data_IF_576416040228
#
_entry.id   IF_576416040228
#
_cell.length_a   1.000
_cell.length_b   1.000
_cell.length_c   1.000
_cell.angle_alpha   90.00
_cell.angle_beta   90.00
_cell.angle_gamma   90.00
#
_symmetry.space_group_name_H-M   'P 1'
#
loop_
_entity.id
_entity.type
_entity.pdbx_description
1 polymer ?
#
# COMPACT_ATOMS: atom_id res chain seq x y z
N UNK A 1 0.32 -19.63 -5.02
CA UNK A 1 -0.34 -18.16 -4.97
C UNK A 1 -1.55 -18.12 -3.96
N UNK A 2 -2.60 -19.08 -3.92
CA UNK A 2 -3.27 -18.55 -2.91
C UNK A 2 -3.46 -18.61 -1.56
N UNK A 3 -2.12 -19.48 -1.53
CA UNK A 3 -1.24 -19.47 -0.18
C UNK A 3 -0.91 -18.18 0.26
N UNK A 4 -0.83 -17.27 -0.51
CA UNK A 4 -0.24 -15.71 -0.09
C UNK A 4 -0.92 -14.83 0.27
N UNK A 5 -2.17 -15.71 0.03
CA UNK A 5 -3.36 -14.45 0.75
C UNK A 5 -4.17 -15.11 2.17
N UNK A 6 -4.68 -13.73 2.46
CA UNK A 6 -5.97 -14.38 3.86
C UNK A 6 -6.80 -14.80 3.28
N UNK A 7 -7.42 -15.45 2.38
CA UNK A 7 -7.93 -16.14 1.45
C UNK A 7 -9.31 -17.05 2.70
N UNK A 8 -10.41 -16.71 2.44
CA UNK A 8 -11.08 -18.37 3.06
C UNK A 8 -10.91 -19.69 2.60
N UNK A 9 -10.57 -20.22 3.50
CA UNK A 9 -10.40 -22.10 2.15
C UNK A 9 -11.71 -22.61 2.12
N UNK A 10 -12.62 -21.91 2.62
CA UNK A 10 -14.23 -22.43 2.23
C UNK A 10 -15.01 -21.98 0.96
N UNK A 11 -14.14 -20.37 0.53
CA UNK A 11 -14.47 -19.43 -0.63
C UNK A 11 -13.91 -19.96 -1.29
N UNK A 12 -14.03 -20.29 -3.38
CA UNK A 12 -13.52 -19.76 -4.00
C UNK A 12 -13.74 -18.55 -4.79
N UNK A 13 -12.92 -17.63 -4.57
CA UNK A 13 -12.79 -16.20 -4.44
C UNK A 13 -12.35 -15.78 -5.72
N UNK A 14 -13.62 -15.60 -6.62
CA UNK A 14 -13.49 -15.32 -8.54
C UNK A 14 -13.21 -13.88 -8.81
N UNK A 15 -13.76 -13.23 -7.89
CA UNK A 15 -13.70 -11.71 -8.12
C UNK A 15 -12.82 -11.00 -7.53
N UNK A 16 -11.40 -11.05 -7.93
CA UNK A 16 -10.62 -10.40 -7.65
C UNK A 16 -10.11 -8.71 -8.06
N UNK A 17 -11.05 -8.56 -9.10
CA UNK A 17 -11.32 -6.97 -9.65
C UNK A 17 -11.95 -6.38 -9.32
N UNK A 18 -12.54 -6.92 -8.23
CA UNK A 18 -14.01 -5.41 -7.61
C UNK A 18 -12.53 -4.73 -6.72
N UNK A 19 -12.28 -5.76 -5.78
CA UNK A 19 -11.70 -4.93 -4.22
C UNK A 19 -10.14 -5.64 -3.89
N UNK A 20 -9.87 -6.50 -5.04
CA UNK A 20 -8.64 -7.31 -4.15
C UNK A 20 -8.65 -8.23 -3.21
N UNK A 21 -7.55 -8.50 -3.00
CA UNK A 21 -6.98 -9.01 -2.06
C UNK A 21 -5.60 -8.68 -1.63
N UNK A 22 -5.68 -8.30 -0.15
CA UNK A 22 -4.18 -8.09 -0.01
C UNK A 22 -3.10 -9.12 0.50
N UNK A 23 -1.95 -9.63 -0.15
CA UNK A 23 -0.90 -11.17 0.08
C UNK A 23 -0.47 -10.44 1.66
N UNK A 24 -0.54 -11.86 2.47
CA UNK A 24 -0.15 -12.19 3.48
C UNK A 24 1.47 -10.83 3.60
N UNK A 25 2.78 -10.50 2.90
CA UNK A 25 4.19 -10.03 3.30
C UNK A 25 3.28 -8.92 2.98
N UNK A 26 2.29 -7.99 2.24
CA UNK A 26 2.09 -6.92 2.31
C UNK A 26 0.80 -6.16 3.33
N UNK A 27 -0.05 -7.43 4.04
CA UNK A 27 -0.77 -7.27 4.73
C UNK A 27 0.31 -6.98 6.20
N UNK A 28 1.23 -7.86 6.63
CA UNK A 28 1.74 -7.66 7.41
C UNK A 28 2.81 -6.32 7.83
N UNK A 29 3.35 -5.42 6.25
CA UNK A 29 4.03 -4.41 6.21
C UNK A 29 2.83 -3.31 7.34
N UNK A 30 1.65 -3.30 6.19
CA UNK A 30 0.70 -2.67 6.71
C UNK A 30 0.10 -2.29 8.21
N UNK A 31 0.03 -3.48 8.53
CA UNK A 31 -0.25 -3.63 10.27
C UNK A 31 0.89 -3.18 10.94
N UNK A 32 1.92 -3.53 10.67
CA UNK A 32 3.84 -2.60 11.03
C UNK A 32 3.42 -1.07 11.10
N UNK A 33 2.82 -0.46 9.85
CA UNK A 33 2.82 1.04 9.68
C UNK A 33 1.98 1.86 10.23
N UNK A 34 0.73 0.99 11.23
CA UNK A 34 -0.07 1.07 11.84
C UNK A 34 0.39 1.34 13.31
N UNK A 35 1.39 0.31 13.75
CA UNK A 35 1.84 0.88 15.45
C UNK A 35 2.78 1.53 15.06
N UNK A 36 3.48 1.63 14.18
CA UNK A 36 4.51 2.51 13.86
C UNK A 36 3.89 4.14 13.89
N UNK A 37 3.03 4.51 13.55
CA UNK A 37 2.58 5.52 13.38
C UNK A 37 1.78 6.20 15.35
N UNK A 38 1.21 4.78 15.98
CA UNK A 38 0.29 4.76 16.83
C UNK A 38 1.99 5.27 18.12
N UNK A 39 2.98 4.62 17.49
CA UNK A 39 4.29 5.06 18.67
C UNK A 39 4.39 6.50 18.81
N UNK A 40 4.25 7.10 17.95
CA UNK A 40 4.70 8.57 17.80
C UNK A 40 4.37 9.72 16.57
N UNK A 41 2.77 9.73 17.00
CA UNK A 41 2.26 9.99 15.75
C UNK A 41 2.33 11.52 15.15
N UNK A 42 2.51 12.24 16.17
CA UNK A 42 3.34 13.90 15.69
C UNK A 42 4.11 13.70 14.92
N UNK A 43 5.16 12.94 15.21
CA UNK A 43 6.22 12.39 13.93
C UNK A 43 6.26 11.66 13.27
N UNK A 44 5.80 11.25 13.06
CA UNK A 44 5.27 10.58 11.98
C UNK A 44 4.34 11.13 11.07
N UNK A 45 3.47 11.77 11.16
CA UNK A 45 2.59 12.55 10.39
C UNK A 45 3.33 13.57 10.02
N UNK A 46 4.19 14.54 11.04
CA UNK A 46 4.90 15.72 10.48
C UNK A 46 6.19 15.51 9.79
N UNK A 47 6.79 14.50 9.89
CA UNK A 47 7.91 14.31 9.11
C UNK A 47 8.01 13.09 8.32
N UNK A 48 8.25 11.78 8.98
CA UNK A 48 8.35 10.58 8.64
C UNK A 48 7.86 10.04 7.28
N UNK A 49 6.59 10.37 7.12
CA UNK A 49 5.34 10.07 5.97
C UNK A 49 5.59 10.90 4.40
N UNK A 50 6.12 11.68 4.78
CA UNK A 50 6.93 12.71 3.45
C UNK A 50 8.20 11.35 3.35
N UNK A 51 9.39 11.07 3.63
CA UNK A 51 10.21 10.25 3.38
C UNK A 51 10.22 9.09 2.84
N UNK A 52 8.96 8.55 3.85
CA UNK A 52 8.26 7.19 3.33
C UNK A 52 7.32 7.28 2.26
N UNK A 53 6.65 8.04 1.66
CA UNK A 53 6.06 8.37 0.73
C UNK A 53 6.77 8.75 -0.67
N UNK A 54 7.93 9.69 -0.53
CA UNK A 54 8.56 10.03 -1.60
C UNK A 54 9.81 8.25 -1.98
N UNK A 55 10.10 7.60 -1.00
CA UNK A 55 10.70 6.50 -1.31
C UNK A 55 10.23 5.28 -1.68
N UNK A 56 8.40 5.39 -1.45
CA UNK A 56 7.12 4.69 -2.45
C UNK A 56 6.86 5.27 -3.63
N UNK A 57 6.96 6.34 -4.25
CA UNK A 57 7.16 7.00 -5.08
C UNK A 57 7.99 6.94 -6.22
N UNK A 58 9.36 6.52 -6.02
CA UNK A 58 10.48 6.52 -6.67
C UNK A 58 10.80 4.72 -6.66
N UNK A 59 10.23 4.20 -5.84
CA UNK A 59 10.14 2.38 -6.47
C UNK A 59 8.85 2.36 -7.28
N UNK A 60 8.07 3.06 -7.13
CA UNK A 60 6.88 2.65 -8.06
C UNK A 60 7.41 3.50 -9.73
N UNK A 61 8.00 4.48 -9.49
CA UNK A 61 8.17 5.22 -10.65
C UNK A 61 9.25 4.40 -11.24
N UNK A 62 10.38 3.66 -10.90
CA UNK A 62 11.07 2.83 -11.53
C UNK A 62 10.22 1.41 -12.00
N UNK A 63 9.47 1.04 -11.66
CA UNK A 63 8.05 -0.18 -11.84
C UNK A 63 7.63 0.18 -13.30
N UNK A 64 7.15 1.71 -13.37
CA UNK A 64 6.19 1.72 -14.31
C UNK A 64 6.91 2.73 -15.29
N UNK A 65 8.42 3.05 -15.04
CA UNK A 65 9.55 3.68 -16.25
C UNK A 65 9.24 5.12 -16.04
N UNK A 66 8.91 5.89 -15.29
CA UNK A 66 9.11 7.28 -15.14
C UNK A 66 9.93 7.83 -13.53
N UNK A 67 9.72 9.08 -13.57
CA UNK A 67 10.37 10.03 -12.18
C UNK A 67 9.57 9.58 -11.11
N UNK A 68 10.08 9.31 -9.80
CA UNK A 68 9.15 9.49 -8.69
C UNK A 68 8.31 11.12 -8.46
N UNK A 69 8.64 11.78 -8.86
CA UNK A 69 7.92 13.30 -8.75
C UNK A 69 7.40 13.47 -9.97
N UNK A 70 7.59 12.44 -11.06
CA UNK A 70 5.98 12.28 -12.01
C UNK A 70 4.69 11.97 -11.57
N UNK A 71 4.52 11.57 -10.44
CA UNK A 71 4.04 10.14 -9.40
C UNK A 71 3.10 11.24 -8.45
N UNK A 72 1.76 10.77 -7.79
CA UNK A 72 1.29 11.09 -6.86
C UNK A 72 0.06 10.20 -6.70
N UNK A 73 -0.07 9.91 -5.03
CA UNK A 73 -1.16 8.94 -4.16
C UNK A 73 -2.36 9.46 -4.23
N UNK A 74 -3.13 8.94 -5.05
CA UNK A 74 -5.09 9.06 -4.11
C UNK A 74 -5.52 8.07 -3.39
N UNK A 75 -6.33 8.02 -2.64
CA UNK A 75 -7.13 7.41 -2.04
C UNK A 75 -7.61 5.78 -2.82
N UNK A 76 -7.90 6.33 -4.49
CA UNK A 76 -8.29 5.32 -5.21
C UNK A 76 -8.19 5.82 -6.67
N UNK A 77 -8.91 5.37 -7.75
CA UNK A 77 -9.06 5.68 -9.28
C UNK A 77 -10.23 6.81 -9.34
N UNK A 78 -11.19 6.86 -8.83
CA UNK A 78 -11.97 7.39 -9.00
C UNK A 78 -11.37 8.82 -8.29
N UNK A 79 -10.89 9.46 -7.61
CA UNK A 79 -10.55 10.68 -6.93
C UNK A 79 -9.49 11.03 -7.75
N UNK A 80 -8.89 10.54 -8.73
CA UNK A 80 -7.77 10.74 -9.50
C UNK A 80 -7.99 11.70 -11.06
N UNK A 81 -9.65 10.91 -11.32
CA UNK A 81 -9.97 11.35 -12.16
C UNK A 81 -11.17 12.65 -12.50
#
# INVERSE_FOLDING_TARGET
VRDKFILSPKVTFLNHGSFGACPKPVFEKYQDWQRELERQPVQFMAEDVYQLLKTARDTLGKFVGCDGGDLFFVPNPTTGV
#
